data_IF_363253678882
#
_entry.id   IF_363253678882
#
_cell.length_a   1.000
_cell.length_b   1.000
_cell.length_c   1.000
_cell.angle_alpha   90.00
_cell.angle_beta   90.00
_cell.angle_gamma   90.00
#
_symmetry.space_group_name_H-M   'P 1'
#
loop_
_entity.id
_entity.type
_entity.pdbx_description
1 polymer ?
#
# COMPACT_ATOMS: atom_id res chain seq x y z
N UNK A 1 -2.71 7.41 22.35
CA UNK A 1 -2.04 7.76 21.34
C UNK A 1 -2.06 7.18 19.87
N UNK A 2 -2.33 7.56 18.87
CA UNK A 2 -2.09 7.29 17.57
C UNK A 2 -0.28 7.57 17.60
N UNK A 3 -0.03 5.85 17.15
CA UNK A 3 1.73 5.64 17.33
C UNK A 3 1.81 6.21 15.71
N UNK A 4 2.89 7.24 15.12
CA UNK A 4 2.85 7.64 13.52
C UNK A 4 3.41 6.08 13.30
N UNK A 5 3.59 6.51 11.56
CA UNK A 5 4.32 4.95 10.91
C UNK A 5 5.39 5.09 11.03
N UNK A 6 5.86 6.45 11.20
CA UNK A 6 7.71 5.86 11.83
C UNK A 6 7.93 5.20 12.74
N UNK A 7 6.82 5.27 14.03
CA UNK A 7 7.04 4.10 14.98
C UNK A 7 6.42 2.64 14.79
N UNK A 8 5.99 2.49 13.59
CA UNK A 8 5.49 1.15 13.18
C UNK A 8 7.73 1.11 12.14
N UNK A 9 7.68 1.79 11.39
CA UNK A 9 8.74 1.47 10.96
C UNK A 9 10.41 1.06 11.51
N UNK A 10 10.44 1.74 12.40
CA UNK A 10 11.58 1.76 13.62
C UNK A 10 11.67 0.22 14.41
N UNK A 11 9.93 -0.15 14.09
CA UNK A 11 9.80 -1.72 15.04
C UNK A 11 10.27 -2.79 14.38
N UNK A 12 9.69 -2.27 12.95
CA UNK A 12 10.02 -3.82 11.79
C UNK A 12 11.53 -3.46 11.98
N UNK A 13 12.09 -2.53 11.80
CA UNK A 13 13.41 -2.51 11.68
C UNK A 13 14.30 -3.17 13.04
N UNK A 14 14.23 -2.68 14.26
CA UNK A 14 14.42 -2.65 15.23
C UNK A 14 14.02 -4.75 16.03
N UNK A 15 12.95 -5.37 15.16
CA UNK A 15 12.59 -6.45 15.38
C UNK A 15 13.52 -7.17 13.92
N UNK A 16 13.37 -7.39 13.05
CA UNK A 16 14.39 -7.54 12.46
C UNK A 16 15.93 -7.75 12.00
N UNK A 17 16.12 -6.67 12.73
CA UNK A 17 17.53 -6.11 12.85
C UNK A 17 18.21 -6.49 14.05
N UNK A 18 17.71 -6.54 15.06
CA UNK A 18 17.60 -6.94 16.78
C UNK A 18 18.74 -5.67 17.20
N UNK A 19 17.93 -4.44 16.67
CA UNK A 19 18.48 -3.15 17.10
C UNK A 19 17.86 -2.31 18.03
N UNK A 20 18.11 -1.90 19.13
CA UNK A 20 16.94 -1.47 20.09
C UNK A 20 16.34 0.38 19.73
N UNK A 21 15.03 0.31 19.85
CA UNK A 21 14.47 1.50 19.06
C UNK A 21 15.40 2.78 19.47
N UNK A 22 16.06 2.74 20.70
CA UNK A 22 16.42 3.90 20.87
C UNK A 22 17.54 4.18 20.72
N UNK A 23 18.73 3.01 20.46
CA UNK A 23 19.75 3.11 19.36
C UNK A 23 19.20 3.59 17.84
N UNK A 24 17.98 3.07 16.91
CA UNK A 24 17.84 3.57 15.64
C UNK A 24 17.14 4.98 16.13
N UNK A 25 16.80 5.52 17.06
CA UNK A 25 16.93 7.41 17.39
C UNK A 25 17.80 7.22 16.67
N UNK A 26 19.06 7.50 17.74
CA UNK A 26 20.11 7.80 17.60
C UNK A 26 21.26 7.91 16.53
N UNK A 27 20.90 7.02 15.94
CA UNK A 27 21.31 6.50 14.26
C UNK A 27 20.76 8.04 13.62
N UNK A 28 19.20 7.96 13.68
CA UNK A 28 18.28 9.36 12.92
C UNK A 28 19.14 10.72 12.89
N UNK A 29 18.99 10.77 14.84
CA UNK A 29 19.97 11.88 15.21
C UNK A 29 20.92 12.17 14.72
N UNK A 30 22.13 11.09 14.29
CA UNK A 30 23.43 11.10 13.70
C UNK A 30 23.48 11.72 12.13
N UNK A 31 21.99 11.93 11.48
CA UNK A 31 22.16 12.28 9.89
C UNK A 31 23.04 10.97 9.48
N UNK A 32 22.74 9.87 9.54
CA UNK A 32 23.24 8.92 8.82
C UNK A 32 23.94 8.81 7.34
N UNK A 33 22.74 9.36 6.45
CA UNK A 33 23.07 9.59 5.31
C UNK A 33 24.25 10.50 4.64
N UNK A 34 25.10 10.66 5.87
CA UNK A 34 26.01 11.51 5.78
C UNK A 34 27.78 10.79 5.58
N UNK A 35 27.41 9.32 6.47
CA UNK A 35 27.81 8.68 7.36
C UNK A 35 28.89 7.50 6.10
N UNK A 36 29.91 7.25 6.37
CA UNK A 36 30.47 6.56 5.14
C UNK A 36 29.81 4.84 5.03
N UNK A 37 29.64 4.16 3.84
CA UNK A 37 28.76 3.13 3.87
C UNK A 37 29.42 1.75 4.51
N UNK A 38 30.75 1.66 5.18
CA UNK A 38 31.06 0.81 5.98
C UNK A 38 30.13 1.00 7.60
N UNK A 39 29.66 1.98 7.82
CA UNK A 39 29.31 2.48 9.01
C UNK A 39 27.99 1.45 9.02
N UNK A 40 27.68 1.45 7.95
CA UNK A 40 25.91 0.98 7.65
C UNK A 40 25.98 -0.68 8.21
N UNK A 41 27.30 -1.52 7.94
CA UNK A 41 27.24 -2.92 8.39
C UNK A 41 27.82 -2.81 9.95
N UNK A 42 29.01 -1.58 10.56
CA UNK A 42 28.68 -1.54 11.98
C UNK A 42 27.57 -1.14 12.60
N UNK A 43 26.83 -0.47 12.14
CA UNK A 43 25.56 -0.13 12.97
C UNK A 43 24.63 -1.02 12.43
N UNK A 44 24.42 -2.48 11.69
CA UNK A 44 23.86 -3.72 11.33
C UNK A 44 22.65 -3.35 10.60
N UNK A 45 22.35 -1.84 9.79
CA UNK A 45 21.86 -1.61 8.87
C UNK A 45 21.97 -2.12 7.34
N UNK A 46 22.88 -3.19 7.02
CA UNK A 46 23.43 -3.49 5.75
C UNK A 46 24.17 -5.11 6.56
N UNK A 47 23.53 -5.82 5.81
CA UNK A 47 24.78 -6.95 6.12
C UNK A 47 26.10 -7.37 5.17
N UNK A 48 26.42 -6.47 3.82
CA UNK A 48 27.01 -6.38 3.36
C UNK A 48 27.07 -4.99 2.74
N UNK A 49 28.14 -4.82 1.69
CA UNK A 49 28.16 -3.88 0.70
C UNK A 49 28.84 -4.67 -0.66
N UNK A 50 28.38 -4.40 -1.73
CA UNK A 50 29.03 -4.59 -3.06
C UNK A 50 28.37 -3.97 -3.68
N UNK A 51 29.72 -4.20 -5.02
CA UNK A 51 29.22 -3.21 -6.36
C UNK A 51 27.82 -4.10 -7.08
N UNK A 52 27.83 -3.50 -8.13
CA UNK A 52 26.40 -3.48 -9.14
C UNK A 52 26.74 -5.27 -9.49
N UNK A 53 27.67 -5.38 -10.00
CA UNK A 53 28.53 -7.15 -10.67
C UNK A 53 28.16 -7.87 -9.61
N UNK A 54 28.58 -7.40 -8.49
CA UNK A 54 29.11 -8.08 -7.08
C UNK A 54 27.59 -8.88 -6.95
N UNK A 55 26.68 -7.99 -6.87
CA UNK A 55 25.09 -8.37 -6.58
C UNK A 55 24.61 -9.22 -7.99
N UNK A 56 24.93 -8.59 -8.67
CA UNK A 56 24.35 -9.62 -9.95
C UNK A 56 25.21 -11.19 -9.87
N UNK A 57 26.32 -11.29 -9.56
CA UNK A 57 27.05 -12.82 -9.43
C UNK A 57 26.60 -13.29 -8.05
N UNK A 58 26.29 -12.85 -7.06
CA UNK A 58 25.24 -13.47 -5.57
C UNK A 58 23.83 -13.70 -6.29
N UNK A 59 23.30 -12.83 -6.80
CA UNK A 59 21.76 -13.52 -7.20
C UNK A 59 21.69 -14.81 -8.22
N UNK A 60 23.04 -14.84 -8.90
CA UNK A 60 23.37 -16.00 -10.13
C UNK A 60 23.40 -17.38 -8.97
N UNK A 61 24.41 -17.03 -8.39
CA UNK A 61 24.88 -18.22 -7.03
C UNK A 61 23.60 -18.30 -6.28
N UNK A 62 22.40 -17.41 -5.92
CA UNK A 62 21.28 -17.80 -5.04
C UNK A 62 20.36 -18.33 -5.76
N UNK A 63 20.32 -18.38 -7.04
CA UNK A 63 19.61 -18.99 -8.16
C UNK A 63 20.16 -20.35 -8.85
N UNK A 64 21.79 -20.63 -8.14
CA UNK A 64 21.91 -22.03 -8.99
C UNK A 64 22.08 -21.58 -10.68
N UNK A 65 22.49 -20.19 -10.71
CA UNK A 65 23.16 -20.47 -12.10
C UNK A 65 24.74 -19.90 -12.02
N UNK A 66 25.81 -20.06 -13.27
CA UNK A 66 26.56 -19.97 -13.05
C UNK A 66 27.03 -18.78 -13.93
N UNK A 67 27.91 -18.22 -13.80
CA UNK A 67 28.33 -16.67 -13.79
C UNK A 67 28.07 -16.36 -15.60
N UNK A 68 28.37 -17.05 -16.66
CA UNK A 68 27.84 -16.79 -17.67
C UNK A 68 26.68 -17.08 -17.86
N UNK A 69 25.49 -17.41 -17.27
CA UNK A 69 24.35 -17.27 -17.39
C UNK A 69 23.74 -16.11 -16.96
N UNK A 70 22.54 -15.31 -17.90
CA UNK A 70 21.20 -14.53 -17.24
C UNK A 70 20.72 -14.61 -17.03
N UNK A 71 20.65 -13.67 -15.67
CA UNK A 71 20.19 -13.88 -14.98
C UNK A 71 18.59 -13.55 -14.73
N UNK A 72 17.38 -14.43 -14.78
CA UNK A 72 16.45 -14.48 -15.05
C UNK A 72 15.86 -13.95 -14.03
N UNK A 73 15.28 -12.17 -14.87
CA UNK A 73 14.00 -11.25 -14.11
C UNK A 73 12.96 -11.00 -14.62
N UNK A 74 12.29 -11.10 -13.41
CA UNK A 74 10.86 -10.93 -13.79
C UNK A 74 10.25 -9.16 -13.30
N UNK A 75 10.38 -8.59 -13.61
CA UNK A 75 9.64 -6.68 -13.73
C UNK A 75 8.13 -7.48 -13.29
N UNK A 76 7.59 -6.34 -12.29
CA UNK A 76 6.47 -6.20 -11.35
C UNK A 76 5.50 -6.20 -12.82
N UNK A 77 5.75 -5.77 -13.63
CA UNK A 77 4.20 -5.87 -14.52
C UNK A 77 4.10 -7.12 -15.10
N UNK A 78 5.14 -8.14 -15.39
CA UNK A 78 4.95 -9.57 -16.37
C UNK A 78 4.26 -10.60 -14.81
N UNK A 79 4.32 -10.08 -14.11
CA UNK A 79 3.58 -10.50 -12.53
C UNK A 79 2.26 -10.34 -13.05
N UNK A 80 1.78 -9.25 -13.28
CA UNK A 80 -0.08 -9.06 -14.44
C UNK A 80 -0.78 -9.99 -15.16
N UNK A 81 0.71 -10.83 -15.75
CA UNK A 81 0.12 -11.65 -16.21
C UNK A 81 0.19 -13.37 -16.13
N UNK A 82 0.68 -13.25 -14.64
CA UNK A 82 0.77 -14.63 -13.96
C UNK A 82 -0.57 -15.47 -13.57
N UNK A 83 -0.99 -16.67 -14.76
CA UNK A 83 -1.98 -17.02 -14.28
C UNK A 83 -2.33 -17.66 -12.27
N UNK A 84 -3.40 -16.75 -11.76
CA UNK A 84 -3.12 -16.76 -10.61
C UNK A 84 -4.31 -18.10 -10.50
N UNK A 85 -3.18 -19.28 -10.00
CA UNK A 85 -3.88 -20.87 -9.36
C UNK A 85 -4.76 -20.31 -8.21
N UNK A 86 -5.84 -19.64 -8.21
CA UNK A 86 -6.44 -19.36 -7.11
C UNK A 86 -8.02 -20.34 -7.34
N UNK A 87 -8.08 -20.93 -6.20
CA UNK A 87 -9.19 -21.89 -6.01
C UNK A 87 -10.60 -21.54 -6.83
N UNK A 88 -11.12 -21.31 -7.43
CA UNK A 88 -12.75 -20.83 -7.71
C UNK A 88 -13.68 -20.99 -6.70
N UNK A 89 -14.23 -20.18 -5.84
CA UNK A 89 -14.62 -20.41 -4.79
C UNK A 89 -16.48 -20.57 -5.94
N UNK A 90 -16.79 -21.74 -5.53
CA UNK A 90 -18.56 -21.67 -6.41
C UNK A 90 -19.28 -21.57 -5.66
N UNK A 91 -19.74 -20.56 -4.42
CA UNK A 91 -20.30 -20.43 -3.60
C UNK A 91 -21.52 -18.98 -4.18
N UNK A 92 -20.65 -18.49 -5.43
CA UNK A 92 -20.71 -17.02 -5.78
C UNK A 92 -20.81 -15.68 -4.73
N UNK A 93 -20.65 -16.06 -3.62
CA UNK A 93 -20.26 -14.81 -3.08
C UNK A 93 -18.90 -13.92 -3.80
N UNK A 94 -19.53 -12.69 -3.58
CA UNK A 94 -18.50 -11.43 -4.49
C UNK A 94 -17.75 -10.85 -3.10
N UNK A 95 -16.06 -10.84 -3.59
CA UNK A 95 -15.56 -9.43 -2.36
C UNK A 95 -15.48 -8.95 -3.13
N UNK A 96 -15.94 -7.41 -3.20
CA UNK A 96 -15.72 -6.10 -4.29
C UNK A 96 -14.54 -5.52 -4.15
N UNK A 97 -13.11 -5.22 -4.78
CA UNK A 97 -12.03 -4.56 -4.52
C UNK A 97 -12.44 -3.16 -5.49
N UNK A 98 -12.42 -1.59 -4.89
CA UNK A 98 -13.09 -0.78 -5.19
C UNK A 98 -11.77 0.16 -5.25
N UNK A 99 -11.28 0.61 -6.61
CA UNK A 99 -9.94 1.17 -6.58
C UNK A 99 -10.10 2.95 -6.39
N UNK A 100 -10.24 3.88 -5.45
CA UNK A 100 -9.94 4.62 -5.13
C UNK A 100 -8.65 5.44 -5.41
N UNK A 101 -8.08 6.02 -6.38
CA UNK A 101 -6.60 6.26 -6.72
C UNK A 101 -7.21 8.25 -7.16
N UNK A 102 -6.60 9.01 -6.84
CA UNK A 102 -5.80 10.36 -7.56
C UNK A 102 -6.38 11.35 -6.58
N UNK A 103 -6.58 12.62 -6.87
CA UNK A 103 -7.32 13.24 -6.09
C UNK A 103 -8.87 13.32 -6.57
N UNK A 104 -9.14 13.85 -5.45
CA UNK A 104 -11.20 13.78 -4.60
C UNK A 104 -11.69 15.28 -5.45
N UNK A 105 -12.14 15.37 -6.32
CA UNK A 105 -12.94 16.26 -7.35
C UNK A 105 -14.22 16.02 -7.22
N UNK A 106 -14.78 17.15 -7.14
CA UNK A 106 -16.46 17.29 -7.11
C UNK A 106 -17.35 17.14 -8.50
N UNK A 107 -16.80 17.83 -9.31
CA UNK A 107 -16.74 17.73 -11.00
C UNK A 107 -15.57 17.45 -11.59
N UNK A 108 -15.19 16.26 -11.70
CA UNK A 108 -13.88 16.28 -12.77
C UNK A 108 -13.93 16.39 -14.35
N UNK A 109 -13.44 17.59 -15.05
CA UNK A 109 -13.22 18.20 -16.06
C UNK A 109 -13.09 16.52 -17.04
N UNK A 110 -13.39 16.17 -18.31
CA UNK A 110 -13.14 15.12 -19.16
C UNK A 110 -11.74 14.98 -19.17
N UNK A 111 -10.98 15.07 -18.98
CA UNK A 111 -9.59 15.65 -18.78
C UNK A 111 -8.56 14.63 -18.04
N UNK A 112 -9.36 14.54 -17.21
CA UNK A 112 -8.60 13.23 -16.04
C UNK A 112 -8.45 12.29 -15.85
N UNK A 113 -7.88 11.44 -15.94
CA UNK A 113 -7.74 9.74 -16.35
C UNK A 113 -7.29 9.27 -14.42
N UNK A 114 -6.39 10.07 -13.72
CA UNK A 114 -6.54 9.81 -12.41
C UNK A 114 -6.83 10.48 -11.40
N UNK A 115 -8.10 10.50 -11.21
CA UNK A 115 -9.10 10.94 -10.14
C UNK A 115 -10.50 10.42 -9.70
N UNK A 116 -10.63 10.66 -8.57
CA UNK A 116 -11.70 10.11 -7.25
C UNK A 116 -12.53 11.29 -8.38
N UNK A 117 -13.68 10.71 -9.05
CA UNK A 117 -15.34 11.08 -9.00
C UNK A 117 -15.93 11.18 -8.21
N UNK A 118 -15.86 12.08 -7.39
CA UNK A 118 -17.46 11.94 -5.83
C UNK A 118 -18.51 11.23 -6.30
N UNK A 119 -19.29 11.70 -7.29
CA UNK A 119 -20.64 11.31 -8.02
C UNK A 119 -20.35 10.13 -8.36
N UNK A 120 -19.50 9.55 -9.12
CA UNK A 120 -19.20 8.00 -9.78
C UNK A 120 -19.10 7.30 -8.11
N UNK A 121 -18.10 7.84 -7.44
CA UNK A 121 -17.99 6.68 -6.46
C UNK A 121 -19.05 6.30 -5.30
N UNK A 122 -19.33 7.51 -4.90
CA UNK A 122 -20.68 7.41 -4.62
C UNK A 122 -21.83 6.95 -4.67
N UNK A 123 -22.18 6.96 -5.93
CA UNK A 123 -22.93 6.00 -6.59
C UNK A 123 -22.83 4.37 -6.83
N UNK A 124 -21.19 4.41 -7.12
CA UNK A 124 -20.56 2.75 -7.10
C UNK A 124 -20.90 2.07 -5.86
N UNK A 125 -20.37 3.19 -4.37
CA UNK A 125 -20.46 2.81 -3.07
C UNK A 125 -22.16 2.33 -3.05
N UNK A 126 -23.51 2.75 -3.59
CA UNK A 126 -24.59 2.31 -3.03
C UNK A 126 -24.64 0.92 -4.07
N UNK A 127 -24.20 0.88 -5.31
CA UNK A 127 -24.54 -0.57 -5.83
C UNK A 127 -23.83 -1.38 -5.31
N UNK A 128 -22.42 -1.15 -4.74
CA UNK A 128 -21.97 -2.68 -3.87
C UNK A 128 -22.66 -2.72 -2.36
N UNK A 129 -23.70 -2.16 -2.24
CA UNK A 129 -24.10 -1.68 -0.94
C UNK A 129 -25.44 -2.58 -1.11
N UNK A 130 -26.06 -2.36 -1.91
CA UNK A 130 -27.47 -2.92 -2.23
C UNK A 130 -27.29 -4.22 -3.03
N UNK A 131 -26.44 -4.52 -3.70
CA UNK A 131 -25.85 -6.05 -4.49
C UNK A 131 -25.97 -6.79 -3.41
N UNK A 132 -26.70 -8.00 -3.36
CA UNK A 132 -26.97 -9.61 -2.31
C UNK A 132 -25.51 -10.41 -2.83
N UNK A 133 -25.01 -10.46 -3.62
CA UNK A 133 -23.79 -10.84 -3.97
C UNK A 133 -22.93 -10.54 -3.57
N UNK A 134 -22.58 -9.47 -2.94
CA UNK A 134 -21.49 -8.86 -2.67
C UNK A 134 -21.41 -8.87 -1.25
N UNK A 135 -20.34 -9.69 -0.50
CA UNK A 135 -20.48 -10.01 1.01
C UNK A 135 -19.53 -8.66 2.04
N UNK A 136 -18.71 -8.31 0.81
CA UNK A 136 -17.52 -7.59 1.62
C UNK A 136 -16.91 -6.63 0.54
N UNK A 137 -16.40 -5.14 1.13
CA UNK A 137 -15.82 -4.53 -0.03
C UNK A 137 -14.38 -3.94 0.73
N UNK A 138 -13.79 -4.13 -0.12
CA UNK A 138 -12.24 -3.77 0.10
C UNK A 138 -11.96 -1.88 -0.55
N UNK A 139 -11.99 -1.01 0.31
CA UNK A 139 -11.34 0.33 -0.58
C UNK A 139 -10.05 0.24 -1.00
N UNK A 140 -9.39 0.01 -1.68
CA UNK A 140 -7.56 0.46 -2.30
C UNK A 140 -7.70 1.97 -2.08
N UNK A 141 -7.02 2.54 -1.19
CA UNK A 141 -6.92 3.90 -1.21
C UNK A 141 -5.72 4.46 -1.89
N UNK A 142 -5.14 5.60 -2.67
CA UNK A 142 -4.03 5.95 -2.67
C UNK A 142 -4.47 7.14 -3.78
N UNK A 143 -4.25 8.07 -2.39
CA UNK A 143 -5.30 9.53 -2.72
C UNK A 143 -4.69 10.29 -1.55
N UNK A 144 -3.87 11.52 -2.08
CA UNK A 144 -3.37 12.84 -1.41
C UNK A 144 -5.03 14.01 -1.09
N UNK A 145 -6.12 13.26 -1.53
CA UNK A 145 -7.29 14.09 -0.87
C UNK A 145 -7.92 14.45 -1.99
N UNK A 146 -8.31 16.01 -1.40
CA UNK A 146 -8.51 16.75 -2.28
C UNK A 146 -10.23 17.65 -2.16
N UNK A 147 -11.50 17.32 -2.57
CA UNK A 147 -12.48 18.02 -1.91
C UNK A 147 -12.54 17.61 -0.37
N UNK A 148 -13.22 19.21 0.09
CA UNK A 148 -13.83 18.27 1.35
C UNK A 148 -14.87 17.71 1.48
N UNK A 149 -15.75 18.86 0.93
CA UNK A 149 -17.44 18.59 0.31
C UNK A 149 -17.17 16.93 -0.13
N UNK A 150 -16.38 16.83 -1.17
CA UNK A 150 -16.46 15.30 -1.46
C UNK A 150 -15.93 14.68 -0.72
N UNK A 151 -15.26 14.67 -0.03
CA UNK A 151 -14.69 13.52 1.15
C UNK A 151 -15.66 13.31 1.53
N UNK A 152 -16.53 14.14 2.10
CA UNK A 152 -17.88 14.21 2.95
C UNK A 152 -18.94 13.42 2.40
N UNK A 153 -18.98 13.19 1.53
CA UNK A 153 -20.17 12.68 0.46
C UNK A 153 -19.86 10.99 0.40
N UNK A 154 -18.42 10.88 0.39
CA UNK A 154 -18.07 9.76 0.02
C UNK A 154 -18.01 9.10 1.25
N UNK A 155 -17.35 9.55 2.24
CA UNK A 155 -17.09 8.97 4.14
C UNK A 155 -19.02 8.46 4.32
N UNK A 156 -19.37 9.49 3.99
CA UNK A 156 -21.31 9.24 4.32
C UNK A 156 -21.36 7.44 3.52
N UNK A 157 -21.35 7.63 2.64
CA UNK A 157 -21.85 6.38 1.97
C UNK A 157 -20.62 5.32 2.15
N UNK A 158 -19.52 5.36 2.49
CA UNK A 158 -18.62 4.38 3.27
C UNK A 158 -19.13 4.01 4.80
N UNK A 159 -19.72 4.73 5.38
CA UNK A 159 -20.31 4.76 6.76
C UNK A 159 -22.03 3.82 6.50
N UNK A 160 -22.55 4.26 5.42
CA UNK A 160 -23.45 3.30 5.25
C UNK A 160 -23.66 1.99 4.45
N UNK A 161 -22.39 1.98 4.00
CA UNK A 161 -22.47 0.69 3.44
C UNK A 161 -21.62 -0.33 4.27
N UNK A 162 -20.95 0.35 5.50
CA UNK A 162 -20.46 -0.77 6.55
C UNK A 162 -21.28 -0.99 7.48
N UNK A 163 -22.67 -0.23 7.38
CA UNK A 163 -24.00 -0.70 8.45
C UNK A 163 -24.46 -2.35 7.56
N UNK A 164 -24.53 -2.33 6.30
CA UNK A 164 -24.84 -3.80 5.64
C UNK A 164 -24.23 -4.60 5.46
N UNK A 165 -22.52 -4.11 5.39
CA UNK A 165 -21.25 -5.37 4.59
C UNK A 165 -20.31 -4.84 5.37
N UNK A 166 -19.05 -5.71 5.67
CA UNK A 166 -17.95 -5.59 6.05
C UNK A 166 -16.78 -4.43 5.54
N UNK A 167 -16.39 -3.21 5.59
CA UNK A 167 -15.50 -2.76 4.80
C UNK A 167 -14.18 -2.49 5.04
N UNK A 168 -12.98 -2.91 4.78
CA UNK A 168 -11.65 -2.89 4.62
C UNK A 168 -11.04 -1.57 4.01
N UNK A 169 -10.01 -0.54 4.22
CA UNK A 169 -9.40 -0.07 3.56
C UNK A 169 -8.15 -0.67 3.74
N UNK A 170 -7.47 -0.29 2.70
CA UNK A 170 -6.28 -0.98 1.87
C UNK A 170 -5.51 0.44 1.42
N UNK A 171 -4.56 0.81 2.42
CA UNK A 171 -3.87 2.21 1.61
C UNK A 171 -2.83 1.79 0.56
N UNK A 172 -2.40 3.00 -0.02
CA UNK A 172 -1.16 2.62 -1.07
C UNK A 172 0.05 3.94 -0.66
N UNK A 173 0.51 4.52 -1.95
CA UNK A 173 1.57 5.30 -1.51
C UNK A 173 0.84 6.22 -0.06
N UNK A 174 0.06 6.94 -0.72
CA UNK A 174 -0.72 7.57 -0.40
C UNK A 174 -2.56 7.50 0.67
N UNK A 175 -2.71 8.13 1.84
CA UNK A 175 -3.80 8.31 1.93
C UNK A 175 -4.04 9.78 2.91
N UNK A 176 -3.82 11.20 2.38
CA UNK A 176 -3.52 12.16 2.99
C UNK A 176 -4.71 13.10 3.18
N UNK A 177 -5.24 13.27 4.02
CA UNK A 177 -6.66 14.53 3.65
C UNK A 177 -7.77 13.90 3.55
N UNK A 178 -8.08 14.21 2.25
CA UNK A 178 -9.69 13.51 2.16
C UNK A 178 -9.13 11.95 2.10
N UNK A 179 -8.18 11.59 1.60
CA UNK A 179 -7.92 10.20 0.86
C UNK A 179 -7.97 9.33 2.57
N UNK A 180 -7.21 9.75 3.68
CA UNK A 180 -7.59 9.53 4.89
C UNK A 180 -8.86 9.61 5.24
N UNK A 181 -9.78 10.81 4.99
CA UNK A 181 -10.94 11.21 5.42
C UNK A 181 -12.27 9.91 4.72
N UNK A 182 -11.83 9.43 3.95
CA UNK A 182 -13.02 8.24 3.19
C UNK A 182 -12.61 7.17 4.04
N UNK A 183 -11.43 7.06 4.22
CA UNK A 183 -11.03 5.76 4.68
C UNK A 183 -11.65 5.69 6.42
N UNK A 184 -11.44 6.75 7.34
CA UNK A 184 -11.71 6.55 8.32
C UNK A 184 -12.89 5.75 9.12
N UNK A 185 -13.94 5.55 8.23
CA UNK A 185 -15.03 5.24 8.64
C UNK A 185 -15.01 3.77 8.46
N UNK A 186 -13.88 2.93 7.87
CA UNK A 186 -13.77 1.73 7.57
C UNK A 186 -14.06 0.74 8.98
N UNK A 187 -14.29 -0.39 8.50
CA UNK A 187 -14.35 -1.43 10.26
C UNK A 187 -12.26 -1.78 10.38
N UNK A 188 -11.66 -1.81 9.14
CA UNK A 188 -10.53 -1.56 9.59
C UNK A 188 -9.33 -1.12 8.58
N UNK A 189 -8.33 -0.64 8.88
CA UNK A 189 -7.33 -0.05 7.88
C UNK A 189 -5.99 -0.93 8.10
N UNK A 190 -5.22 -0.51 6.65
CA UNK A 190 -4.10 -1.44 6.36
C UNK A 190 -3.23 -0.42 5.57
N UNK A 191 -2.44 -0.19 6.46
CA UNK A 191 -1.41 1.07 5.99
C UNK A 191 -0.18 0.36 5.51
#
# INVERSE_FOLDING_TARGET
RSRGLGDVYKRQVSDSRRIPTDTLNAYADRYMDFCQAEEYIQCKLADTLMYKDEVISYLKQLSGRDENDKLNSLFIEDMINVKKNVPKDKSGNIIAVYYAYGEILDAPGSSTEDCIDVQKMCKDLRKLRDNDDVKAVVLRVNSPGGSAYGSDQIWREVVRLKEKKPVIVSMGDYAASGGYYISCAADRIFA
#
